data_IF_564138828623
#
_entry.id   IF_564138828623
#
_cell.length_a   1.000
_cell.length_b   1.000
_cell.length_c   1.000
_cell.angle_alpha   90.00
_cell.angle_beta   90.00
_cell.angle_gamma   90.00
#
_symmetry.space_group_name_H-M   'P 1'
#
loop_
_entity.id
_entity.type
_entity.pdbx_description
1 polymer ?
#
# COMPACT_ATOMS: atom_id res chain seq x y z
N UNK A 1 14.54 2.29 -29.00
CA UNK A 1 12.91 2.19 -29.08
C UNK A 1 13.01 1.29 -28.05
N UNK A 2 11.98 1.47 -26.76
CA UNK A 2 11.71 0.89 -25.97
C UNK A 2 10.01 0.95 -25.50
N UNK A 3 10.24 -0.19 -26.51
CA UNK A 3 8.43 -0.95 -26.72
C UNK A 3 8.18 -2.37 -25.51
N UNK A 4 7.66 -2.80 -24.64
CA UNK A 4 6.88 -3.79 -24.09
C UNK A 4 6.25 -3.68 -23.20
N UNK A 5 5.51 -4.45 -22.46
CA UNK A 5 4.28 -4.60 -21.55
C UNK A 5 5.30 -4.70 -20.51
N UNK A 6 4.52 -4.37 -19.08
CA UNK A 6 4.35 -5.14 -17.86
C UNK A 6 3.42 -5.53 -17.82
N UNK A 7 3.76 -6.75 -17.03
CA UNK A 7 2.49 -7.86 -17.01
C UNK A 7 1.67 -7.27 -15.45
N UNK A 8 2.06 -6.55 -14.60
CA UNK A 8 1.39 -6.63 -13.85
C UNK A 8 1.69 -5.24 -12.67
N UNK A 9 2.44 -4.20 -13.35
CA UNK A 9 2.14 -2.73 -12.66
C UNK A 9 2.36 -1.53 -13.49
N UNK A 10 1.18 -1.25 -13.94
CA UNK A 10 0.69 0.40 -14.25
C UNK A 10 -0.79 1.09 -13.68
N UNK A 11 0.28 2.59 -13.49
CA UNK A 11 -0.66 3.35 -12.66
C UNK A 11 -1.11 4.68 -13.87
N UNK A 12 -2.21 5.56 -13.46
CA UNK A 12 -2.16 6.62 -13.68
C UNK A 12 -1.55 7.69 -13.16
N UNK A 13 -0.58 8.74 -13.82
CA UNK A 13 -0.11 9.47 -13.10
C UNK A 13 -0.56 10.81 -13.16
N UNK A 14 -1.87 11.25 -13.97
CA UNK A 14 -2.59 12.09 -14.19
C UNK A 14 -4.20 11.60 -14.46
N UNK A 15 -5.11 12.86 -15.21
CA UNK A 15 -5.66 11.98 -15.99
C UNK A 15 -6.19 11.73 -17.27
N UNK A 16 -4.72 11.40 -17.82
CA UNK A 16 -4.59 11.65 -19.30
C UNK A 16 -3.43 10.70 -19.31
N UNK A 17 -2.71 10.55 -18.46
CA UNK A 17 -1.39 9.47 -18.80
C UNK A 17 -0.82 8.19 -17.97
N UNK A 18 -0.88 7.68 -18.44
CA UNK A 18 -0.48 6.15 -18.30
C UNK A 18 0.47 5.97 -18.29
N UNK A 19 1.33 5.58 -16.58
CA UNK A 19 3.06 4.74 -16.91
C UNK A 19 3.26 3.62 -15.99
N UNK A 20 3.67 2.87 -16.35
CA UNK A 20 4.35 1.79 -16.27
C UNK A 20 5.98 1.27 -16.52
N UNK A 21 6.83 0.30 -15.69
CA UNK A 21 8.14 0.00 -16.07
C UNK A 21 8.11 -0.89 -17.17
N UNK A 22 8.82 -1.21 -18.11
CA UNK A 22 9.75 -1.61 -19.07
C UNK A 22 11.30 -1.56 -18.56
N UNK A 23 11.36 -3.31 -18.29
CA UNK A 23 12.77 -2.92 -18.12
C UNK A 23 13.38 -2.24 -17.21
N UNK A 24 14.41 -1.50 -18.08
CA UNK A 24 14.77 -0.24 -17.25
C UNK A 24 14.56 1.31 -17.38
N UNK A 25 13.56 1.16 -17.80
CA UNK A 25 12.84 2.38 -17.73
C UNK A 25 11.24 2.27 -17.70
N UNK A 26 10.87 3.50 -17.46
CA UNK A 26 9.15 3.71 -17.08
C UNK A 26 8.63 4.29 -18.39
N UNK A 27 7.97 4.07 -18.70
CA UNK A 27 7.31 4.45 -20.10
C UNK A 27 5.87 5.24 -19.73
N UNK A 28 5.55 6.66 -19.81
CA UNK A 28 4.70 7.24 -19.68
C UNK A 28 3.54 8.09 -21.34
N UNK A 29 2.93 6.90 -21.33
CA UNK A 29 1.99 7.38 -22.12
C UNK A 29 0.84 8.36 -21.96
N UNK A 30 1.32 9.52 -22.86
CA UNK A 30 -0.43 10.00 -22.70
C UNK A 30 -1.43 9.66 -24.01
N UNK A 31 -2.69 9.16 -23.27
CA UNK A 31 -3.77 8.63 -24.04
C UNK A 31 -4.41 8.92 -25.19
N UNK A 32 -4.43 10.45 -25.15
CA UNK A 32 -5.05 11.48 -26.28
C UNK A 32 -4.23 11.74 -27.37
N UNK A 33 -2.82 12.26 -27.11
CA UNK A 33 -1.74 12.38 -28.23
C UNK A 33 -1.42 11.26 -28.89
N UNK A 34 -1.12 10.05 -27.74
CA UNK A 34 -0.08 8.90 -27.93
C UNK A 34 1.59 9.42 -28.13
N UNK A 35 1.60 10.18 -27.34
CA UNK A 35 2.93 10.74 -26.92
C UNK A 35 3.67 9.69 -25.45
N UNK A 36 4.67 9.36 -26.18
CA UNK A 36 5.67 8.61 -25.29
C UNK A 36 6.83 9.85 -24.75
N UNK A 37 6.49 9.34 -23.30
CA UNK A 37 8.18 9.99 -22.93
C UNK A 37 8.48 8.70 -21.82
N UNK A 38 9.83 9.04 -21.65
CA UNK A 38 10.49 7.86 -20.38
C UNK A 38 11.56 8.52 -19.40
N UNK A 39 11.54 7.60 -18.44
CA UNK A 39 12.21 7.67 -17.57
C UNK A 39 13.33 6.64 -17.22
N UNK A 40 14.57 7.24 -17.36
CA UNK A 40 15.22 5.89 -17.01
C UNK A 40 16.00 5.28 -15.60
N UNK A 41 15.95 4.09 -15.43
CA UNK A 41 16.14 3.65 -14.00
C UNK A 41 17.61 4.12 -13.73
N UNK A 42 18.29 5.08 -12.81
CA UNK A 42 19.69 5.29 -12.79
C UNK A 42 20.97 3.70 -12.63
N UNK A 43 20.15 2.74 -11.96
CA UNK A 43 21.04 1.70 -11.85
C UNK A 43 20.84 0.48 -12.15
N UNK A 44 19.91 0.10 -13.63
CA UNK A 44 19.51 -0.81 -14.41
C UNK A 44 17.91 -0.78 -14.44
N UNK A 45 17.52 -1.92 -13.76
CA UNK A 45 16.51 -2.88 -13.91
C UNK A 45 15.15 -2.20 -12.66
N UNK A 46 14.24 -1.76 -13.09
CA UNK A 46 13.42 -1.17 -12.29
C UNK A 46 12.70 -2.56 -11.55
N UNK A 47 12.68 -2.51 -10.15
CA UNK A 47 12.21 -3.60 -9.65
C UNK A 47 10.34 -2.77 -8.94
N UNK A 48 9.66 -3.17 -7.74
CA UNK A 48 8.12 -2.49 -7.43
C UNK A 48 8.39 -1.07 -7.66
N UNK A 49 7.03 -0.67 -8.55
CA UNK A 49 6.72 0.67 -8.94
C UNK A 49 5.22 0.99 -8.42
N UNK A 50 5.23 2.64 -7.95
CA UNK A 50 3.72 2.66 -7.47
C UNK A 50 3.34 4.67 -8.41
N UNK A 51 2.35 4.63 -8.76
CA UNK A 51 2.02 6.22 -8.50
C UNK A 51 1.19 6.98 -7.87
N UNK A 52 1.36 8.00 -7.83
CA UNK A 52 0.24 8.61 -6.88
C UNK A 52 -0.81 10.41 -7.77
N UNK A 53 -1.68 10.40 -8.49
CA UNK A 53 -1.85 10.68 -9.36
C UNK A 53 -2.35 11.60 -8.41
N UNK A 54 -2.95 12.45 -7.48
CA UNK A 54 -3.39 13.41 -6.84
C UNK A 54 -1.89 14.37 -6.63
N UNK A 55 -0.79 13.96 -6.30
CA UNK A 55 0.68 14.48 -6.34
C UNK A 55 1.53 14.68 -7.32
N UNK A 56 0.64 13.78 -8.87
CA UNK A 56 1.98 13.68 -10.29
C UNK A 56 2.99 13.37 -9.57
N UNK A 57 2.94 12.58 -8.92
CA UNK A 57 4.59 11.81 -8.46
C UNK A 57 4.47 9.95 -8.82
N UNK A 58 5.66 9.22 -8.76
CA UNK A 58 5.56 7.89 -8.81
C UNK A 58 7.07 7.51 -8.20
N UNK A 59 6.94 6.23 -7.52
CA UNK A 59 7.74 5.56 -6.76
C UNK A 59 7.98 4.43 -7.76
N UNK A 60 9.60 4.01 -7.26
CA UNK A 60 9.88 3.07 -8.06
C UNK A 60 11.69 2.55 -7.31
N UNK A 61 11.38 1.33 -7.26
CA UNK A 61 12.60 0.95 -6.84
C UNK A 61 13.33 0.25 -7.84
N UNK A 62 15.10 0.21 -7.42
CA UNK A 62 15.58 -0.07 -8.23
C UNK A 62 15.82 -1.87 -8.14
N UNK A 63 16.18 -2.88 -9.30
CA UNK A 63 17.41 -4.22 -8.53
C UNK A 63 18.29 -3.94 -8.39
N UNK A 64 19.05 -4.25 -7.20
CA UNK A 64 20.50 -4.17 -7.10
C UNK A 64 20.91 -4.83 -5.61
N UNK A 65 22.05 -4.97 -4.98
CA UNK A 65 22.52 -4.77 -3.40
C UNK A 65 22.32 -3.86 -2.75
N UNK A 66 21.50 -3.66 -2.39
CA UNK A 66 21.00 -2.54 -1.17
C UNK A 66 19.61 -1.18 -1.88
N UNK A 67 18.65 -2.23 -2.41
CA UNK A 67 18.29 -1.71 -3.35
C UNK A 67 17.95 0.07 -2.82
N UNK A 68 17.29 0.59 -3.98
CA UNK A 68 16.65 2.18 -3.48
C UNK A 68 15.44 2.53 -4.00
N UNK A 69 14.37 3.02 -3.29
CA UNK A 69 13.34 3.94 -3.20
C UNK A 69 13.38 5.15 -3.87
N UNK A 70 13.27 5.63 -5.47
CA UNK A 70 12.87 6.76 -5.89
C UNK A 70 11.89 7.18 -5.99
N UNK A 71 11.53 8.51 -6.04
CA UNK A 71 10.65 9.33 -6.40
C UNK A 71 10.45 10.18 -7.38
N UNK A 72 10.33 10.66 -8.05
CA UNK A 72 10.12 11.24 -8.89
C UNK A 72 8.79 12.53 -9.35
N UNK A 73 9.02 13.66 -9.42
CA UNK A 73 7.69 14.28 -10.14
C UNK A 73 7.35 13.96 -11.64
N UNK A 74 6.35 14.37 -11.86
CA UNK A 74 5.49 14.25 -13.37
C UNK A 74 5.09 15.92 -13.48
N UNK A 75 5.33 16.22 -14.85
CA UNK A 75 5.31 15.84 -15.60
C UNK A 75 7.30 16.19 -16.03
N UNK A 76 7.64 17.08 -15.03
CA UNK A 76 9.56 17.31 -15.16
C UNK A 76 10.21 16.72 -14.97
N UNK A 77 9.29 14.88 -14.47
CA UNK A 77 10.95 14.36 -14.19
C UNK A 77 12.24 14.08 -13.41
N UNK A 78 11.72 15.37 -12.12
CA UNK A 78 12.89 15.77 -11.43
C UNK A 78 12.92 14.75 -10.21
N UNK A 79 14.14 14.13 -9.84
CA UNK A 79 14.02 13.33 -8.61
C UNK A 79 13.55 14.15 -7.42
N UNK A 80 12.48 13.88 -7.15
CA UNK A 80 12.58 14.35 -5.23
C UNK A 80 13.35 13.62 -3.83
N UNK A 81 13.16 12.45 -4.24
CA UNK A 81 14.16 11.87 -3.11
C UNK A 81 14.32 10.44 -3.33
N UNK A 82 15.08 9.66 -2.72
CA UNK A 82 15.86 8.45 -2.48
C UNK A 82 15.29 7.76 -1.00
N UNK A 83 14.63 6.94 -0.70
CA UNK A 83 14.42 6.61 0.38
C UNK A 83 14.97 4.88 0.67
N UNK A 84 16.05 5.18 1.18
CA UNK A 84 16.99 3.93 1.64
C UNK A 84 16.43 3.30 3.24
N UNK A 85 15.94 1.93 2.90
CA UNK A 85 15.56 0.90 4.21
C UNK A 85 16.83 0.09 3.83
N UNK A 86 16.16 -1.30 4.59
CA UNK A 86 17.20 -2.16 5.36
C UNK A 86 17.06 -3.95 3.85
N UNK A 87 16.47 -3.22 2.78
CA UNK A 87 16.43 -3.92 2.34
C UNK A 87 17.68 -4.43 1.36
N UNK A 88 17.94 -5.96 1.27
CA UNK A 88 18.97 -6.01 0.50
C UNK A 88 18.82 -6.77 -1.09
N UNK A 89 18.04 -7.09 -1.11
CA UNK A 89 18.13 -7.18 -3.10
C UNK A 89 16.76 -7.01 -3.73
N UNK A 90 15.62 -7.24 -3.25
CA UNK A 90 14.63 -6.16 -4.10
C UNK A 90 13.65 -5.76 -2.94
N UNK A 91 12.69 -4.40 -3.96
CA UNK A 91 11.47 -4.58 -3.54
C UNK A 91 10.31 -5.01 -3.98
N UNK A 92 9.37 -5.60 -3.39
CA UNK A 92 8.31 -6.88 -4.59
C UNK A 92 6.98 -6.08 -4.34
N UNK A 93 6.65 -4.69 -3.78
CA UNK A 93 5.58 -3.68 -3.63
C UNK A 93 5.94 -2.38 -3.10
N UNK A 94 5.46 -1.60 -3.66
CA UNK A 94 4.78 0.14 -3.14
C UNK A 94 3.73 0.04 -3.84
N UNK A 95 3.46 1.20 -2.49
CA UNK A 95 2.04 2.27 -2.68
C UNK A 95 2.04 3.01 -1.74
N UNK A 96 1.39 4.08 -2.74
CA UNK A 96 0.96 5.47 -2.26
C UNK A 96 -0.07 5.56 -0.87
N UNK A 97 0.22 6.35 0.17
CA UNK A 97 -1.33 6.57 0.33
C UNK A 97 -1.67 7.82 -0.38
N UNK A 98 -3.35 7.64 -0.46
CA UNK A 98 -4.43 8.20 -0.86
C UNK A 98 -4.06 9.91 -0.79
N UNK A 99 -3.81 11.03 0.15
CA UNK A 99 -3.72 12.29 0.61
C UNK A 99 -2.75 12.44 0.79
N UNK A 100 -2.36 11.83 1.83
CA UNK A 100 -0.88 11.85 2.44
C UNK A 100 0.82 11.73 1.99
N UNK A 101 1.23 12.22 2.55
CA UNK A 101 2.65 12.38 2.10
C UNK A 101 3.93 10.69 2.88
N UNK A 102 2.69 9.61 2.41
CA UNK A 102 3.29 7.99 2.89
C UNK A 102 3.58 7.54 1.78
N UNK A 103 4.20 6.29 2.09
CA UNK A 103 5.03 5.17 1.31
C UNK A 103 4.77 4.27 1.81
N UNK A 104 3.73 3.13 1.66
CA UNK A 104 4.62 2.05 2.02
C UNK A 104 5.24 1.09 1.27
N UNK A 105 6.48 0.12 1.53
CA UNK A 105 6.83 -0.98 0.75
C UNK A 105 7.00 -2.05 1.00
N UNK A 106 6.83 -3.30 0.81
CA UNK A 106 7.28 -4.28 0.74
C UNK A 106 8.67 -4.81 0.38
N UNK A 107 9.91 -5.47 1.66
CA UNK A 107 10.91 -6.28 0.79
C UNK A 107 10.92 -7.68 0.60
N UNK A 108 11.70 -8.23 -0.41
CA UNK A 108 11.72 -9.40 -0.92
C UNK A 108 12.59 -10.39 0.13
N UNK A 109 13.47 -11.33 -0.07
CA UNK A 109 13.84 -12.30 0.38
C UNK A 109 15.58 -11.33 0.42
N UNK A 110 16.12 -11.88 1.93
CA UNK A 110 15.78 -12.10 2.70
C UNK A 110 14.92 -11.61 3.88
N UNK A 111 14.72 -10.05 3.78
CA UNK A 111 14.20 -9.40 5.10
C UNK A 111 12.45 -9.33 4.96
N UNK A 112 11.60 -9.11 3.85
CA UNK A 112 10.38 -10.00 3.94
C UNK A 112 9.56 -8.82 4.66
N UNK A 113 10.51 -7.45 4.54
CA UNK A 113 9.80 -6.34 5.81
C UNK A 113 8.51 -5.64 5.12
N UNK A 114 7.77 -5.48 5.71
CA UNK A 114 6.81 -4.13 5.51
C UNK A 114 7.28 -2.89 6.22
N UNK A 115 7.96 -1.32 5.65
CA UNK A 115 7.93 -0.32 5.73
C UNK A 115 6.90 0.56 5.76
N UNK A 116 6.30 1.61 6.40
CA UNK A 116 6.10 2.89 5.88
C UNK A 116 7.25 4.05 6.30
N UNK A 117 7.37 4.70 5.37
CA UNK A 117 7.46 5.49 5.20
C UNK A 117 7.10 7.03 5.27
N UNK A 118 7.44 8.20 5.72
CA UNK A 118 6.50 10.18 5.53
C UNK A 118 8.21 10.21 3.82
N UNK A 119 7.27 10.07 3.10
CA UNK A 119 8.68 10.76 1.62
C UNK A 119 8.97 12.01 1.38
N UNK A 120 8.08 12.47 1.53
CA UNK A 120 8.11 13.87 1.99
C UNK A 120 9.87 14.31 3.13
N UNK A 121 9.51 13.84 4.37
CA UNK A 121 10.28 14.59 5.11
C UNK A 121 11.72 13.22 5.33
N UNK A 122 11.65 11.88 4.36
CA UNK A 122 13.11 11.20 4.36
C UNK A 122 12.81 10.28 5.47
N UNK A 123 12.03 9.87 5.98
CA UNK A 123 11.61 9.25 7.40
C UNK A 123 11.18 7.51 7.37
N UNK A 124 11.84 7.02 8.02
CA UNK A 124 11.14 5.86 7.93
C UNK A 124 9.86 5.88 9.39
N UNK A 125 8.80 5.93 9.01
CA UNK A 125 8.13 5.57 10.50
C UNK A 125 7.94 4.11 10.96
N UNK A 126 7.49 3.30 11.00
CA UNK A 126 7.93 1.98 11.05
C UNK A 126 8.32 1.15 10.44
N UNK A 127 8.01 -0.46 10.56
CA UNK A 127 8.27 -1.51 9.64
C UNK A 127 8.00 -2.73 10.53
N UNK A 128 8.21 -3.90 9.95
CA UNK A 128 7.18 -5.04 10.55
C UNK A 128 8.37 -5.76 9.19
N UNK A 129 8.95 -7.04 10.02
CA UNK A 129 9.37 -8.29 9.48
C UNK A 129 8.41 -9.19 9.64
N UNK A 130 8.36 -10.14 8.39
CA UNK A 130 7.23 -11.10 7.90
C UNK A 130 7.83 -12.44 7.33
N UNK A 131 9.05 -13.10 7.93
CA UNK A 131 9.69 -13.98 7.45
C UNK A 131 9.11 -15.14 6.26
N UNK A 132 9.26 -14.92 5.08
CA UNK A 132 8.59 -16.44 4.60
C UNK A 132 7.26 -15.85 4.17
N UNK A 133 7.01 -14.43 4.49
CA UNK A 133 5.56 -14.55 3.50
C UNK A 133 5.63 -13.45 2.45
N UNK A 134 5.05 -14.15 1.15
CA UNK A 134 5.07 -13.69 -0.01
C UNK A 134 3.48 -12.67 -0.55
N UNK A 135 4.16 -11.89 -0.08
CA UNK A 135 2.62 -10.63 -0.46
C UNK A 135 2.11 -10.88 -2.27
N UNK A 136 1.08 -10.13 -2.12
CA UNK A 136 0.46 -9.87 -3.70
C UNK A 136 0.05 -9.19 -4.14
N UNK A 137 -0.52 -8.26 -2.98
CA UNK A 137 -1.27 -6.61 -3.33
C UNK A 137 -0.76 -6.31 -1.77
N UNK A 138 -0.77 -4.49 -1.88
CA UNK A 138 -0.35 -3.42 -1.00
C UNK A 138 -0.99 -2.40 -1.05
N UNK A 139 -2.17 -1.67 0.01
CA UNK A 139 -2.60 -0.58 -0.34
C UNK A 139 -3.27 0.18 0.70
N UNK A 140 -3.10 1.35 0.77
CA UNK A 140 -3.76 2.51 1.77
C UNK A 140 -5.23 1.90 2.02
N UNK A 141 -5.21 2.09 3.32
CA UNK A 141 -7.17 2.61 2.83
C UNK A 141 -7.09 4.09 2.76
N UNK A 142 -8.03 4.79 1.80
CA UNK A 142 -7.68 5.97 1.07
C UNK A 142 -8.32 6.91 1.97
N UNK A 143 -9.45 6.31 2.69
CA UNK A 143 -9.38 7.71 4.03
C UNK A 143 -8.87 7.85 5.39
N UNK A 144 -7.90 6.55 5.74
CA UNK A 144 -7.12 6.91 6.85
C UNK A 144 -5.88 6.16 6.53
N UNK A 145 -4.78 6.92 6.31
CA UNK A 145 -3.53 6.63 5.98
C UNK A 145 -3.26 5.62 6.79
N UNK A 146 -3.73 5.58 8.12
CA UNK A 146 -3.07 4.44 9.36
C UNK A 146 -3.39 2.98 9.14
N UNK A 147 -3.85 2.75 8.24
CA UNK A 147 -4.82 1.69 7.85
C UNK A 147 -4.28 1.27 6.46
N UNK A 148 -3.30 -0.10 6.72
CA UNK A 148 -2.85 -0.81 5.54
C UNK A 148 -3.32 -1.91 5.13
N UNK A 149 -3.72 -2.27 3.86
CA UNK A 149 -4.23 -3.66 3.21
C UNK A 149 -3.04 -4.21 2.83
N UNK A 150 -3.00 -5.95 3.60
CA UNK A 150 -2.04 -6.69 3.18
C UNK A 150 -2.49 -7.96 2.72
N UNK A 151 -2.05 -8.16 1.47
CA UNK A 151 -2.68 -9.64 1.13
C UNK A 151 -1.59 -10.34 0.49
N UNK A 152 -1.78 -11.98 0.89
CA UNK A 152 -0.79 -12.91 0.43
C UNK A 152 -1.94 -13.97 -0.48
N UNK A 153 -1.24 -15.01 -0.20
CA UNK A 153 -2.00 -16.15 -1.39
C UNK A 153 -3.41 -16.62 -0.50
N UNK A 154 -3.18 -16.68 0.67
CA UNK A 154 -4.21 -17.32 1.59
C UNK A 154 -4.78 -16.53 2.79
N UNK A 155 -4.84 -15.22 2.51
CA UNK A 155 -5.27 -14.03 3.54
C UNK A 155 -5.00 -12.74 3.56
N UNK A 156 -6.01 -12.22 3.76
CA UNK A 156 -6.02 -10.73 4.03
C UNK A 156 -5.65 -10.03 5.31
N UNK A 157 -4.85 -8.90 5.59
CA UNK A 157 -4.33 -8.28 6.95
C UNK A 157 -4.40 -7.01 6.74
N UNK A 158 -5.28 -6.85 7.80
CA UNK A 158 -5.14 -4.83 8.28
C UNK A 158 -4.06 -4.70 8.98
N UNK A 159 -3.34 -4.07 8.60
CA UNK A 159 -2.17 -3.22 9.21
C UNK A 159 -2.68 -1.84 10.24
N UNK A 160 -2.71 -1.97 11.53
CA UNK A 160 -2.76 -0.24 11.89
C UNK A 160 -1.63 -0.10 12.63
N UNK A 161 -1.35 1.55 11.37
CA UNK A 161 -0.10 2.33 12.01
C UNK A 161 -0.63 2.75 13.29
N UNK A 162 0.02 2.63 14.56
CA UNK A 162 -0.38 3.65 15.70
C UNK A 162 0.93 4.50 16.01
N UNK A 163 0.19 5.63 16.79
CA UNK A 163 1.37 6.54 16.67
C UNK A 163 1.29 7.00 17.99
N UNK A 164 2.08 7.06 18.64
CA UNK A 164 2.52 7.55 20.64
C UNK A 164 3.77 8.29 20.57
N UNK A 165 3.31 9.79 20.23
CA UNK A 165 3.78 10.97 20.23
C UNK A 165 5.10 11.01 18.31
N UNK A 166 6.27 11.22 18.79
CA UNK A 166 6.65 10.64 17.34
C UNK A 166 7.45 9.41 16.92
N UNK A 167 6.91 8.31 18.07
CA UNK A 167 7.17 6.66 17.30
C UNK A 167 6.03 6.27 16.66
N UNK A 168 6.31 5.48 15.74
CA UNK A 168 5.10 4.64 15.21
C UNK A 168 5.34 3.22 15.25
N UNK A 169 4.26 2.48 14.92
CA UNK A 169 4.35 1.11 15.61
C UNK A 169 3.26 0.28 14.99
N UNK A 170 3.50 -0.59 13.74
CA UNK A 170 2.28 -1.70 12.93
C UNK A 170 1.70 -2.76 13.84
N UNK A 171 0.30 -2.44 13.88
CA UNK A 171 -0.15 -3.60 15.10
C UNK A 171 -1.09 -4.37 13.92
N UNK A 172 -0.94 -5.40 13.69
CA UNK A 172 -1.66 -6.74 12.71
C UNK A 172 -2.63 -6.87 13.08
N UNK A 173 -3.76 -6.74 12.39
CA UNK A 173 -5.17 -7.87 12.46
C UNK A 173 -5.52 -8.22 11.12
N UNK A 174 -5.54 -9.78 11.54
CA UNK A 174 -6.09 -10.76 10.58
C UNK A 174 -7.21 -10.61 10.13
N UNK A 175 -7.94 -10.85 9.03
CA UNK A 175 -8.99 -10.72 8.41
C UNK A 175 -9.88 -12.34 8.22
N UNK A 176 -10.68 -12.36 9.04
CA UNK A 176 -11.34 -13.67 8.91
C UNK A 176 -12.01 -13.89 7.39
N UNK A 177 -11.73 -14.67 6.41
CA UNK A 177 -12.44 -14.50 5.35
C UNK A 177 -13.20 -15.45 5.45
N UNK A 178 -14.62 -15.68 4.79
CA UNK A 178 -15.54 -16.39 4.80
C UNK A 178 -15.00 -18.15 4.33
N UNK A 179 -15.32 -18.66 4.79
CA UNK A 179 -15.00 -20.23 4.65
C UNK A 179 -15.72 -20.18 3.12
N UNK A 180 -15.51 -21.35 2.22
CA UNK A 180 -16.13 -21.56 0.90
C UNK A 180 -17.56 -21.80 1.11
N UNK A 181 -18.06 -22.62 2.56
CA UNK A 181 -19.76 -22.73 2.82
C UNK A 181 -20.39 -21.29 2.85
N UNK A 182 -19.66 -19.98 2.95
CA UNK A 182 -20.39 -18.66 3.50
C UNK A 182 -20.80 -18.57 4.80
N UNK A 183 -20.33 -18.79 5.77
CA UNK A 183 -20.07 -18.80 7.11
C UNK A 183 -18.97 -18.01 7.44
N UNK A 184 -19.11 -16.30 7.99
CA UNK A 184 -18.32 -15.96 8.62
C UNK A 184 -18.85 -15.97 9.78
N UNK A 185 -18.46 -16.19 10.87
CA UNK A 185 -18.21 -16.60 12.78
C UNK A 185 -18.57 -14.74 12.69
N UNK A 186 -20.30 -14.99 13.27
CA UNK A 186 -20.51 -13.72 13.84
C UNK A 186 -19.66 -13.26 14.85
N UNK A 187 -19.09 -11.92 14.35
CA UNK A 187 -18.03 -11.42 15.82
C UNK A 187 -19.23 -10.87 16.12
N UNK A 188 -19.65 -10.38 17.70
CA UNK A 188 -20.07 -9.18 18.33
C UNK A 188 -19.18 -8.24 18.21
N UNK A 189 -19.44 -7.15 17.00
CA UNK A 189 -18.66 -6.19 17.03
C UNK A 189 -18.79 -4.76 18.15
N UNK A 190 -17.91 -4.45 18.97
CA UNK A 190 -18.24 -3.52 20.09
C UNK A 190 -18.68 -2.14 19.82
N UNK A 191 -18.63 -2.15 18.64
CA UNK A 191 -19.37 -0.23 18.00
C UNK A 191 -20.73 -1.04 16.83
N UNK A 192 -20.70 -1.67 16.29
CA UNK A 192 -21.95 -2.15 15.67
C UNK A 192 -23.13 -3.42 16.27
N UNK A 193 -23.97 -2.89 16.44
CA UNK A 193 -25.05 -3.94 16.27
C UNK A 193 -25.15 -4.94 15.66
N UNK A 194 -25.32 -6.31 15.97
CA UNK A 194 -25.29 -7.49 15.24
C UNK A 194 -26.39 -7.54 14.40
N UNK A 195 -26.91 -7.11 12.80
CA UNK A 195 -28.31 -7.18 12.50
C UNK A 195 -28.71 -8.97 12.41
N UNK A 196 -29.20 -9.34 13.58
CA UNK A 196 -30.00 -10.60 13.37
C UNK A 196 -31.64 -10.31 12.47
N UNK A 197 -31.32 -11.14 11.67
CA UNK A 197 -32.77 -11.14 10.76
C UNK A 197 -33.70 -12.07 11.45
N UNK A 198 -34.76 -11.24 11.91
CA UNK A 198 -35.82 -12.01 12.53
C UNK A 198 -36.42 -11.42 13.61
N UNK A 199 -36.76 -10.43 13.86
CA UNK A 199 -37.59 -9.99 15.21
C UNK A 199 -38.72 -8.83 14.50
N UNK A 200 -39.98 -9.21 14.70
CA UNK A 200 -40.81 -7.84 13.97
C UNK A 200 -41.29 -6.91 15.35
N UNK A 201 -40.25 -6.70 16.37
CA UNK A 201 -40.57 -5.37 17.43
C UNK A 201 -39.41 -4.62 17.16
N UNK A 202 -40.12 -3.43 17.18
CA UNK A 202 -39.18 -2.38 16.98
C UNK A 202 -38.76 -1.89 18.34
N UNK A 203 -37.69 -2.47 18.75
CA UNK A 203 -37.33 -1.53 19.91
C UNK A 203 -35.71 -1.03 19.96
N UNK A 204 -35.20 0.29 19.85
CA UNK A 204 -33.71 -0.12 20.09
C UNK A 204 -32.91 -0.81 20.65
N UNK A 205 -32.41 -1.75 19.56
CA UNK A 205 -31.21 -2.56 20.28
C UNK A 205 -29.72 -1.67 20.93
N UNK A 206 -29.84 -1.71 22.43
CA UNK A 206 -28.80 -0.75 22.67
C UNK A 206 -27.64 -1.63 22.47
N UNK A 207 -26.22 -1.30 22.35
CA UNK A 207 -25.13 -1.84 22.74
C UNK A 207 -24.75 -1.84 24.19
N UNK A 208 -24.14 -3.49 24.71
CA UNK A 208 -23.91 -4.22 25.87
C UNK A 208 -23.24 -2.92 27.18
N UNK A 209 -22.79 -1.90 26.02
CA UNK A 209 -21.60 -0.55 26.83
C UNK A 209 -22.52 0.63 27.16
N UNK A 210 -23.60 0.54 26.83
CA UNK A 210 -25.13 1.29 26.74
C UNK A 210 -25.95 1.32 28.79
N UNK A 211 -25.81 -0.17 28.65
CA UNK A 211 -26.54 -0.71 29.80
C UNK A 211 -25.41 -0.02 31.37
N UNK A 212 -25.49 0.67 31.24
CA UNK A 212 -25.15 1.17 33.09
C UNK A 212 -26.14 1.56 33.77
N UNK A 213 -25.85 0.75 34.90
CA UNK A 213 -26.80 0.82 36.45
C UNK A 213 -27.87 -0.04 36.38
N UNK A 214 -28.31 -0.46 37.38
CA UNK A 214 -27.79 -0.73 38.77
C UNK A 214 -27.96 -1.93 39.46
N UNK A 215 -27.41 -2.21 40.76
CA UNK A 215 -27.52 -3.20 41.68
C UNK A 215 -28.85 -2.75 42.29
#
# INVERSE_FOLDING_TARGET
WVQGFSNKDFGFIDNQTVCYPCGNYILFLDIETKKTTVLQCPTGQVGAFATNGNHQVLAFSDRRLNPVVYIYTFPELNKLTELKGDAQLDYTLLAFSFTGPYLASYSSIPEFVLSVWNWRENILLCSESQPGVTATSLSFNPVNWQQLCFVNESSVTIWCIERSNDEHHLKRNPVKLPDGQGSASPHEDLFFPVSHSEDPYYDPDLPVSAIAGLV
#
